data_IF_487775944685
#
_entry.id   IF_487775944685
#
_cell.length_a   1.000
_cell.length_b   1.000
_cell.length_c   1.000
_cell.angle_alpha   90.00
_cell.angle_beta   90.00
_cell.angle_gamma   90.00
#
_symmetry.space_group_name_H-M   'P 1'
#
loop_
_entity.id
_entity.type
_entity.pdbx_description
1 polymer ?
#
# COMPACT_ATOMS: atom_id res chain seq x y z
N UNK A 1 -33.90 30.80 2.27
CA UNK A 1 -32.38 30.64 3.14
C UNK A 1 -32.64 29.51 4.01
N UNK A 2 -31.62 28.35 3.88
CA UNK A 2 -31.55 27.42 4.67
C UNK A 2 -30.88 26.96 5.79
N UNK A 3 -31.22 27.21 7.12
CA UNK A 3 -30.88 27.03 8.39
C UNK A 3 -29.74 25.91 8.51
N UNK A 4 -28.55 26.62 8.65
CA UNK A 4 -27.63 25.30 9.07
C UNK A 4 -28.07 24.54 10.42
N UNK A 5 -27.79 23.17 9.76
CA UNK A 5 -28.39 22.19 11.62
C UNK A 5 -27.18 22.01 12.40
N UNK A 6 -27.29 23.64 13.34
CA UNK A 6 -26.24 23.39 14.24
C UNK A 6 -26.36 21.98 15.45
N UNK A 7 -25.93 21.55 14.92
CA UNK A 7 -26.22 20.06 16.45
C UNK A 7 -24.45 19.89 16.58
N UNK A 8 -24.59 20.44 17.77
CA UNK A 8 -23.42 19.59 18.24
C UNK A 8 -23.19 18.52 19.56
N UNK A 9 -22.25 17.48 19.72
CA UNK A 9 -22.53 16.58 20.54
C UNK A 9 -21.67 17.05 22.03
N UNK A 10 -22.60 16.60 23.21
CA UNK A 10 -21.90 16.88 24.33
C UNK A 10 -22.04 15.38 25.38
N UNK A 11 -20.64 14.95 25.65
CA UNK A 11 -20.58 13.78 26.26
C UNK A 11 -21.54 14.29 27.68
N UNK A 12 -22.10 13.70 28.11
CA UNK A 12 -22.68 13.83 29.61
C UNK A 12 -21.39 13.15 30.78
N UNK A 13 -21.34 13.85 31.56
CA UNK A 13 -20.03 13.29 32.64
C UNK A 13 -20.84 11.70 33.03
N UNK A 14 -19.71 11.26 33.61
CA UNK A 14 -19.86 9.24 34.20
C UNK A 14 -20.24 10.47 35.22
N UNK A 15 -22.12 8.84 35.78
CA UNK A 15 -22.65 9.02 37.13
C UNK A 15 -21.51 8.75 38.78
N UNK A 16 -21.85 8.88 39.65
CA UNK A 16 -21.01 9.16 40.82
C UNK A 16 -20.71 7.39 41.21
N UNK A 17 -21.68 6.12 41.00
CA UNK A 17 -21.47 4.88 40.91
C UNK A 17 -20.26 4.73 39.81
N UNK A 18 -20.28 4.74 38.84
CA UNK A 18 -19.77 4.49 38.06
C UNK A 18 -18.09 4.92 37.85
N UNK A 19 -17.52 5.81 38.50
CA UNK A 19 -16.66 7.18 38.58
C UNK A 19 -15.78 5.96 40.54
N UNK A 20 -16.56 5.97 41.23
CA UNK A 20 -16.55 5.15 42.05
C UNK A 20 -15.86 3.49 41.92
N UNK A 21 -16.59 3.00 41.13
CA UNK A 21 -16.35 1.69 41.07
C UNK A 21 -15.16 1.79 40.03
N UNK A 22 -14.87 2.50 38.75
CA UNK A 22 -13.57 2.46 38.40
C UNK A 22 -12.54 2.81 38.74
N UNK A 23 -12.42 3.74 40.05
CA UNK A 23 -11.16 3.79 40.86
C UNK A 23 -11.20 2.15 41.97
N UNK A 24 -11.89 1.77 42.38
CA UNK A 24 -11.91 0.70 43.36
C UNK A 24 -11.01 -0.80 42.10
N UNK A 25 -11.52 -1.05 41.19
CA UNK A 25 -11.24 -1.55 40.57
C UNK A 25 -9.99 -1.75 39.65
N UNK A 26 -9.53 -0.16 39.51
CA UNK A 26 -8.00 0.35 39.18
C UNK A 26 -8.22 0.42 37.47
N UNK A 27 -9.46 0.72 37.43
CA UNK A 27 -9.84 0.42 35.75
C UNK A 27 -9.12 1.72 35.03
N UNK A 28 -7.83 1.33 33.85
CA UNK A 28 -7.49 2.42 32.89
C UNK A 28 -8.20 2.20 31.76
N UNK A 29 -8.14 3.92 31.37
CA UNK A 29 -9.36 3.90 30.35
C UNK A 29 -8.24 3.23 28.89
N UNK A 30 -8.49 2.63 28.08
CA UNK A 30 -7.52 2.15 26.84
C UNK A 30 -7.41 3.10 25.88
N UNK A 31 -6.20 2.63 25.29
CA UNK A 31 -6.10 3.41 24.04
C UNK A 31 -7.05 3.87 23.07
N UNK A 32 -7.36 5.50 22.96
CA UNK A 32 -8.89 6.01 23.04
C UNK A 32 -7.94 6.56 21.55
N UNK A 33 -9.37 7.07 20.02
CA UNK A 33 -9.01 7.91 19.19
C UNK A 33 -7.70 8.83 19.40
N UNK A 34 -7.72 9.34 20.50
CA UNK A 34 -6.63 10.72 20.47
C UNK A 34 -4.76 10.33 20.58
N UNK A 35 -5.64 9.12 21.19
CA UNK A 35 -3.83 8.06 21.39
C UNK A 35 -3.21 7.85 20.05
N UNK A 36 -4.14 8.04 19.21
CA UNK A 36 -3.66 7.65 17.66
C UNK A 36 -3.03 9.00 16.73
N UNK A 37 -3.57 9.93 17.90
CA UNK A 37 -2.88 11.95 17.37
C UNK A 37 -1.76 12.08 17.80
N UNK A 38 -1.13 11.44 18.86
CA UNK A 38 -0.44 11.77 19.81
C UNK A 38 1.08 11.39 18.64
N UNK A 39 1.72 12.62 18.65
CA UNK A 39 3.37 12.43 18.28
C UNK A 39 3.55 11.23 19.35
N UNK A 40 4.06 9.81 18.37
CA UNK A 40 4.85 9.13 19.37
C UNK A 40 6.63 9.35 19.67
N UNK A 41 7.13 9.16 20.56
CA UNK A 41 8.09 9.48 20.52
C UNK A 41 9.11 9.06 19.31
N UNK A 42 10.43 9.73 18.70
CA UNK A 42 11.09 9.01 17.60
C UNK A 42 12.12 7.63 18.55
N UNK A 43 10.97 6.81 18.22
CA UNK A 43 11.86 5.37 18.95
C UNK A 43 13.46 5.19 17.85
N UNK A 44 14.31 5.55 17.96
CA UNK A 44 15.61 5.39 17.45
C UNK A 44 15.44 3.92 16.98
N UNK A 45 15.11 3.49 15.78
CA UNK A 45 15.30 2.51 15.20
C UNK A 45 16.80 1.78 14.97
N UNK A 46 17.00 1.82 16.10
CA UNK A 46 18.63 1.62 15.62
C UNK A 46 19.06 -0.16 16.16
N UNK A 47 17.88 -0.68 16.06
CA UNK A 47 17.49 -2.59 15.83
C UNK A 47 17.79 -2.75 14.81
N UNK A 48 18.00 -1.86 13.49
CA UNK A 48 17.68 -2.62 12.31
C UNK A 48 19.55 -2.33 11.78
N UNK A 49 20.49 -2.57 12.09
CA UNK A 49 21.43 -2.83 12.31
C UNK A 49 21.90 -4.55 12.41
N UNK A 50 22.47 -5.50 11.22
CA UNK A 50 22.06 -6.96 11.75
C UNK A 50 23.35 -6.99 12.49
N UNK A 51 23.59 -7.81 13.14
CA UNK A 51 24.83 -8.24 14.37
C UNK A 51 26.07 -8.65 13.58
N UNK A 52 27.19 -8.47 14.10
CA UNK A 52 28.27 -9.02 13.43
C UNK A 52 28.20 -10.30 12.94
N UNK A 53 27.55 -11.56 13.57
CA UNK A 53 27.41 -12.31 13.87
C UNK A 53 26.63 -12.84 12.51
N UNK A 54 25.38 -12.30 12.07
CA UNK A 54 24.62 -12.17 11.31
C UNK A 54 25.03 -11.62 9.85
N UNK A 55 26.24 -11.01 9.69
CA UNK A 55 26.72 -10.40 8.30
C UNK A 55 27.04 -11.30 7.35
N UNK A 56 26.57 -11.15 5.97
CA UNK A 56 27.22 -12.27 5.18
C UNK A 56 28.84 -12.22 5.19
N UNK A 57 29.27 -13.61 5.41
CA UNK A 57 31.11 -14.14 4.95
C UNK A 57 31.35 -13.58 3.85
N UNK A 58 32.60 -13.04 3.90
CA UNK A 58 32.94 -12.40 2.37
C UNK A 58 34.07 -12.98 1.92
N UNK A 59 34.23 -13.73 1.01
CA UNK A 59 35.40 -14.52 0.09
C UNK A 59 36.10 -13.70 -0.80
N UNK A 60 36.95 -13.53 -0.95
CA UNK A 60 37.87 -12.86 -2.34
C UNK A 60 38.45 -14.42 -2.96
N UNK A 61 37.88 -14.28 -4.49
CA UNK A 61 38.40 -15.61 -5.30
C UNK A 61 39.25 -14.95 -6.20
N UNK A 62 39.21 -13.82 -7.02
CA UNK A 62 39.87 -12.92 -7.90
C UNK A 62 40.31 -12.10 -7.80
N UNK A 63 41.43 -11.52 -8.32
CA UNK A 63 41.86 -10.14 -7.80
C UNK A 63 40.76 -8.98 -8.78
N UNK A 64 40.21 -8.39 -8.18
CA UNK A 64 39.46 -7.55 -8.26
C UNK A 64 38.09 -7.18 -7.70
N UNK A 65 37.95 -8.55 -6.46
CA UNK A 65 36.84 -8.78 -5.56
C UNK A 65 37.11 -8.02 -4.25
N UNK A 66 36.12 -7.39 -4.05
CA UNK A 66 36.27 -6.57 -2.29
C UNK A 66 36.54 -7.39 -1.33
N UNK A 67 37.75 -6.81 -0.34
CA UNK A 67 37.77 -7.30 0.64
C UNK A 67 36.86 -7.03 1.95
N UNK A 68 36.94 -7.49 3.04
CA UNK A 68 35.74 -7.52 4.21
C UNK A 68 35.91 -5.36 4.63
N UNK A 69 37.24 -5.30 4.50
CA UNK A 69 37.83 -3.88 5.21
C UNK A 69 37.28 -2.56 3.83
N UNK A 70 37.18 -2.60 3.08
CA UNK A 70 36.59 -1.96 1.82
C UNK A 70 35.17 -1.82 1.51
N UNK A 71 34.78 -3.35 2.60
CA UNK A 71 33.41 -3.23 2.05
C UNK A 71 32.78 -2.45 3.72
N UNK A 72 33.45 -2.45 4.25
CA UNK A 72 32.72 -1.96 5.40
C UNK A 72 32.95 -0.15 5.37
N UNK A 73 34.12 0.19 4.88
CA UNK A 73 34.51 2.00 4.33
C UNK A 73 33.29 2.32 4.25
N UNK A 74 32.77 1.47 2.44
CA UNK A 74 32.12 2.17 1.50
C UNK A 74 30.83 2.28 2.03
N UNK A 75 30.37 1.01 2.63
CA UNK A 75 29.09 1.33 4.04
C UNK A 75 29.14 2.38 4.77
N UNK A 76 30.30 2.48 5.48
CA UNK A 76 29.84 3.76 6.25
C UNK A 76 30.10 5.25 5.73
N UNK A 77 30.97 4.98 4.75
CA UNK A 77 30.80 6.62 4.11
C UNK A 77 29.28 7.21 3.19
N UNK A 78 28.57 5.64 2.97
CA UNK A 78 27.20 5.94 2.55
C UNK A 78 26.28 6.39 3.57
N UNK A 79 26.48 5.37 4.10
CA UNK A 79 25.26 5.29 5.48
C UNK A 79 25.26 6.84 5.95
N UNK A 80 26.58 7.57 6.49
CA UNK A 80 26.93 8.90 6.75
C UNK A 80 26.47 9.84 6.07
N UNK A 81 26.27 9.73 4.47
CA UNK A 81 25.83 10.14 3.90
C UNK A 81 24.69 10.12 3.36
N UNK A 82 23.92 9.61 3.56
CA UNK A 82 22.84 9.24 3.78
C UNK A 82 21.71 10.11 4.55
N UNK A 83 22.14 9.88 5.61
CA UNK A 83 21.54 10.01 6.68
C UNK A 83 21.56 12.17 6.50
N UNK A 84 21.94 12.64 6.02
CA UNK A 84 22.37 14.30 5.69
C UNK A 84 21.95 14.78 4.85
N UNK A 85 21.12 14.13 3.86
CA UNK A 85 20.21 14.27 2.35
C UNK A 85 19.06 13.29 1.76
N UNK A 86 18.13 12.68 2.44
CA UNK A 86 17.03 12.16 1.62
C UNK A 86 16.17 13.78 1.70
N UNK A 87 16.39 14.37 1.16
CA UNK A 87 15.46 15.34 0.14
C UNK A 87 14.55 14.57 -0.55
N UNK A 88 13.04 14.50 -0.13
CA UNK A 88 12.18 13.70 -0.95
C UNK A 88 12.40 13.97 -2.01
N UNK A 89 12.18 13.17 -3.33
CA UNK A 89 12.31 13.68 -4.83
C UNK A 89 11.51 14.74 -5.03
N UNK A 90 11.85 16.06 -4.91
CA UNK A 90 10.89 17.19 -4.36
C UNK A 90 10.25 17.05 -5.46
N UNK A 91 9.52 16.91 -4.94
CA UNK A 91 7.14 17.15 -4.88
C UNK A 91 6.51 17.08 -5.98
N UNK A 92 7.50 17.38 -7.34
CA UNK A 92 7.27 17.70 -8.85
C UNK A 92 6.46 16.59 -8.99
N UNK A 93 5.17 17.22 -10.03
CA UNK A 93 4.28 16.33 -10.61
C UNK A 93 5.45 15.34 -11.67
N UNK A 94 5.13 13.81 -11.30
CA UNK A 94 5.81 12.59 -12.28
C UNK A 94 5.46 12.55 -13.35
N UNK A 95 5.98 13.04 -14.31
CA UNK A 95 5.36 13.30 -15.85
C UNK A 95 6.13 11.81 -16.71
N UNK A 96 5.00 10.80 -16.67
CA UNK A 96 5.53 9.84 -17.00
C UNK A 96 5.64 9.75 -19.14
N UNK A 97 6.99 9.39 -19.27
CA UNK A 97 7.43 9.42 -21.00
C UNK A 97 7.08 8.01 -21.10
N UNK A 98 6.42 7.88 -22.58
CA UNK A 98 5.96 6.69 -23.33
C UNK A 98 7.15 6.07 -24.12
N UNK A 99 7.37 4.86 -23.43
CA UNK A 99 8.67 4.04 -23.67
C UNK A 99 8.87 3.89 -25.26
N UNK A 100 9.87 4.42 -25.97
CA UNK A 100 10.19 4.06 -27.08
C UNK A 100 9.96 3.05 -27.60
N UNK A 101 9.29 2.60 -29.20
CA UNK A 101 9.43 0.89 -29.17
C UNK A 101 10.57 0.27 -29.61
N UNK A 102 10.49 -0.88 -29.18
CA UNK A 102 11.95 -0.81 -29.36
C UNK A 102 12.21 -1.27 -30.60
N UNK A 103 13.27 -1.09 -31.49
CA UNK A 103 13.62 -1.78 -32.55
C UNK A 103 14.33 -3.10 -32.13
N UNK A 104 13.68 -3.75 -32.70
CA UNK A 104 13.79 -5.63 -31.94
C UNK A 104 15.37 -5.90 -32.85
N UNK A 105 16.55 -5.31 -31.48
CA UNK A 105 17.44 -6.17 -31.47
C UNK A 105 18.03 -6.59 -30.00
N UNK A 106 17.80 -7.67 -29.49
CA UNK A 106 18.63 -8.79 -28.25
C UNK A 106 17.85 -7.82 -27.38
N UNK A 107 17.25 -8.55 -26.86
CA UNK A 107 16.74 -8.49 -25.33
C UNK A 107 17.01 -9.35 -24.40
N UNK A 108 18.60 -9.52 -24.11
CA UNK A 108 18.80 -11.05 -23.09
C UNK A 108 18.49 -10.79 -21.78
N UNK A 109 17.11 -11.03 -21.58
CA UNK A 109 16.75 -11.41 -20.41
C UNK A 109 14.98 -12.02 -20.17
N UNK A 110 14.91 -12.12 -19.29
CA UNK A 110 13.96 -13.35 -18.93
C UNK A 110 12.57 -13.50 -19.48
N UNK A 111 12.30 -14.23 -20.38
CA UNK A 111 11.39 -14.17 -21.41
C UNK A 111 9.68 -14.88 -20.51
N UNK A 112 9.28 -14.04 -20.40
CA UNK A 112 8.05 -14.70 -19.10
C UNK A 112 6.95 -14.27 -20.54
N UNK A 113 6.90 -15.55 -21.81
CA UNK A 113 5.86 -15.34 -22.60
C UNK A 113 4.26 -16.10 -22.10
N UNK A 114 3.37 -15.51 -21.77
CA UNK A 114 2.34 -16.03 -21.45
C UNK A 114 1.62 -16.13 -23.15
N UNK A 115 1.36 -17.35 -23.84
CA UNK A 115 0.99 -17.63 -24.55
C UNK A 115 -0.57 -18.33 -24.74
N UNK A 116 -1.55 -17.42 -24.46
CA UNK A 116 -2.54 -17.92 -24.31
C UNK A 116 -3.12 -18.69 -25.88
N UNK A 117 -2.73 -19.72 -26.26
CA UNK A 117 -3.53 -20.08 -27.74
C UNK A 117 -5.11 -20.42 -27.46
N UNK A 118 -5.44 -19.46 -28.49
CA UNK A 118 -6.91 -19.85 -28.65
C UNK A 118 -7.02 -20.85 -29.86
N UNK A 119 -7.81 -21.59 -29.23
CA UNK A 119 -8.24 -22.77 -30.28
C UNK A 119 -9.54 -21.95 -31.65
N UNK A 120 -9.07 -22.60 -32.59
CA UNK A 120 -10.02 -21.77 -33.46
C UNK A 120 -11.00 -21.75 -33.87
N UNK A 121 -11.15 -20.83 -34.71
CA UNK A 121 -12.99 -20.40 -35.36
C UNK A 121 -13.11 -21.54 -36.16
N UNK A 122 -14.06 -22.60 -36.39
CA UNK A 122 -14.68 -22.96 -37.92
C UNK A 122 -15.84 -21.71 -38.34
N UNK A 123 -15.82 -21.85 -39.33
CA UNK A 123 -16.52 -20.51 -40.27
C UNK A 123 -18.07 -21.10 -39.86
N UNK A 124 -19.26 -20.92 -39.57
CA UNK A 124 -20.36 -20.55 -40.20
C UNK A 124 -21.20 -19.31 -40.24
N UNK A 125 -21.63 -18.83 -41.57
CA UNK A 125 -22.30 -17.87 -41.93
C UNK A 125 -23.50 -17.15 -41.35
N UNK A 126 -23.84 -16.03 -41.87
CA UNK A 126 -25.48 -15.57 -41.49
C UNK A 126 -25.77 -14.63 -40.97
N UNK A 127 -25.65 -13.15 -41.93
CA UNK A 127 -26.43 -12.39 -42.01
C UNK A 127 -26.39 -10.78 -41.21
N UNK A 128 -26.45 -10.10 -41.87
CA UNK A 128 -26.97 -8.20 -41.19
C UNK A 128 -27.35 -8.17 -40.07
N UNK A 129 -27.28 -7.07 -39.11
CA UNK A 129 -27.49 -5.88 -39.88
C UNK A 129 -27.41 -4.92 -38.22
N UNK A 130 -26.88 -3.80 -38.92
CA UNK A 130 -26.91 -2.40 -38.18
C UNK A 130 -28.58 -1.72 -37.63
N UNK A 131 -28.13 -1.53 -36.07
CA UNK A 131 -28.80 -0.14 -35.99
C UNK A 131 -28.21 0.26 -34.74
N UNK A 132 -27.82 1.77 -34.57
CA UNK A 132 -27.59 2.75 -33.92
C UNK A 132 -28.79 2.47 -32.92
N UNK A 133 -28.79 3.08 -31.86
CA UNK A 133 -29.86 3.92 -31.03
C UNK A 133 -29.23 3.77 -29.54
N UNK A 134 -28.74 5.07 -28.95
CA UNK A 134 -28.44 5.13 -27.75
C UNK A 134 -29.77 5.89 -27.20
N UNK A 135 -30.28 5.62 -25.99
CA UNK A 135 -31.21 6.47 -25.45
C UNK A 135 -31.24 6.25 -23.87
N UNK A 136 -30.62 7.39 -23.27
CA UNK A 136 -29.69 7.87 -21.98
C UNK A 136 -30.88 6.99 -21.07
N UNK A 137 -29.91 6.37 -19.19
CA UNK A 137 -30.16 6.37 -18.12
C UNK A 137 -31.32 5.16 -17.74
N UNK A 138 -30.67 3.79 -17.77
CA UNK A 138 -31.20 3.00 -16.47
C UNK A 138 -29.73 2.48 -15.36
N UNK A 139 -30.22 3.13 -14.26
CA UNK A 139 -29.10 2.34 -13.23
C UNK A 139 -29.84 2.12 -12.31
N UNK A 140 -30.15 0.50 -12.31
CA UNK A 140 -30.79 -0.53 -11.17
C UNK A 140 -30.25 -1.24 -11.04
N UNK A 141 -28.78 -0.84 -10.03
CA UNK A 141 -28.29 -1.43 -9.77
C UNK A 141 -28.60 -2.34 -8.16
N UNK A 142 -29.57 -3.51 -8.45
CA UNK A 142 -29.92 -4.25 -7.30
C UNK A 142 -29.05 -5.49 -6.52
N UNK A 143 -27.51 -5.37 -7.41
CA UNK A 143 -26.75 -5.93 -6.82
C UNK A 143 -25.78 -4.95 -6.91
N UNK A 144 -25.16 -4.35 -5.69
CA UNK A 144 -23.89 -3.45 -5.24
C UNK A 144 -23.75 -3.81 -3.72
N UNK A 145 -24.75 -4.65 -3.37
CA UNK A 145 -24.45 -5.12 -1.80
C UNK A 145 -24.59 -6.71 -2.02
N UNK A 146 -23.75 -7.75 -2.04
CA UNK A 146 -23.84 -9.46 -1.98
C UNK A 146 -24.03 -9.66 -0.57
N UNK A 147 -24.23 -9.02 -0.11
CA UNK A 147 -24.41 -9.18 1.55
C UNK A 147 -25.81 -9.04 2.12
N UNK A 148 -26.55 -10.57 2.15
CA UNK A 148 -27.63 -11.06 2.96
C UNK A 148 -28.72 -11.69 2.06
N UNK A 149 -28.09 -12.73 1.46
CA UNK A 149 -29.33 -13.48 1.41
C UNK A 149 -29.07 -14.97 2.41
N UNK A 150 -29.11 -14.25 3.65
CA UNK A 150 -29.34 -15.76 4.57
C UNK A 150 -30.82 -15.99 4.97
N UNK A 151 -31.34 -16.76 4.26
CA UNK A 151 -32.67 -17.54 4.65
C UNK A 151 -32.44 -17.94 5.27
N UNK A 152 -32.92 -17.71 7.07
CA UNK A 152 -32.93 -19.00 7.91
C UNK A 152 -34.46 -19.39 7.17
N UNK A 153 -34.65 -20.23 6.95
CA UNK A 153 -36.08 -21.48 6.60
C UNK A 153 -35.81 -22.10 7.92
N UNK A 154 -37.23 -21.97 8.66
CA UNK A 154 -37.79 -22.80 9.85
C UNK A 154 -37.44 -24.16 9.90
#
# INVERSE_FOLDING_TARGET
>A
MSRKCNVSWVKPGEPAFLTKFKSDVGYKEGPTVDTKRQDLPVVDDSGDSDREDELPQVVVLKKGDLSAEELMKIKTDTECSSKEEVDAPAGGKIMFRKPVKRSANTFQGITATSSKKKKGIEKDSGNSKTTTENPQKKVKNSSLLSFGDDEEED
#
